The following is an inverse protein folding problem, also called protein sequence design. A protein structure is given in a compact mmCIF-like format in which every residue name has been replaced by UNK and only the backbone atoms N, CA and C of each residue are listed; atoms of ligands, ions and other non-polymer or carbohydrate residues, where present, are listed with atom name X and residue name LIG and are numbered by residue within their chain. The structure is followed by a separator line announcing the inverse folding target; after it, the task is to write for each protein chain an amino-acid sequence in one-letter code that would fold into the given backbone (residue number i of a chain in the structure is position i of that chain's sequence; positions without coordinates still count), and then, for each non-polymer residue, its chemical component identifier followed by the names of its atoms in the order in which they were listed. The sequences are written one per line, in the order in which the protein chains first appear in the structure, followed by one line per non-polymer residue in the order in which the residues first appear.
data_IF_619057215311
#
_entry.id   IF_619057215311
#
_cell.length_a   1.000
_cell.length_b   1.000
_cell.length_c   1.000
_cell.angle_alpha   90.00
_cell.angle_beta   90.00
_cell.angle_gamma   90.00
#
_symmetry.space_group_name_H-M   'P 1'
#
loop_
_entity.id
_entity.type
_entity.pdbx_description
1 polymer ?
#
# COMPACT_ATOMS: atom_id res chain seq x y z
N UNK A 1 -26.32 -35.95 43.88
CA UNK A 1 -26.01 -36.40 42.77
C UNK A 1 -25.84 -35.27 41.58
N UNK A 2 -24.86 -35.35 41.40
CA UNK A 2 -24.18 -34.51 40.38
C UNK A 2 -24.91 -34.97 38.67
N UNK A 3 -24.84 -34.12 38.12
CA UNK A 3 -25.26 -34.20 36.47
C UNK A 3 -24.78 -33.27 35.52
N UNK A 4 -23.42 -32.53 35.81
CA UNK A 4 -22.55 -32.66 34.49
C UNK A 4 -23.03 -32.19 33.11
N UNK A 5 -23.43 -31.84 31.98
CA UNK A 5 -23.37 -32.09 30.71
C UNK A 5 -22.81 -31.04 30.25
N UNK A 6 -21.61 -30.85 29.88
CA UNK A 6 -20.34 -30.08 29.19
C UNK A 6 -20.19 -31.01 27.55
N UNK A 7 -20.06 -29.73 26.48
CA UNK A 7 -19.80 -30.07 25.26
C UNK A 7 -20.66 -30.92 23.83
N UNK A 8 -21.04 -29.84 23.26
CA UNK A 8 -21.01 -30.21 21.53
C UNK A 8 -21.06 -28.80 20.94
N UNK A 9 -20.59 -27.50 20.96
CA UNK A 9 -20.85 -26.57 19.77
C UNK A 9 -19.93 -27.07 18.65
N UNK A 10 -20.19 -27.72 17.75
CA UNK A 10 -20.01 -28.08 16.37
C UNK A 10 -19.60 -27.02 15.70
N UNK A 11 -18.36 -26.65 15.00
CA UNK A 11 -18.22 -25.45 13.99
C UNK A 11 -18.96 -25.81 12.80
N UNK A 12 -19.37 -24.92 12.34
CA UNK A 12 -20.20 -24.63 11.10
C UNK A 12 -19.21 -25.11 10.06
N UNK A 13 -19.67 -26.03 9.20
CA UNK A 13 -18.79 -26.55 7.95
C UNK A 13 -18.58 -25.31 6.69
N UNK A 14 -17.36 -24.91 6.58
CA UNK A 14 -17.19 -24.34 5.73
C UNK A 14 -17.50 -24.91 4.38
N UNK A 15 -19.13 -24.01 3.29
CA UNK A 15 -19.43 -24.64 2.62
C UNK A 15 -18.39 -24.27 1.14
N UNK A 16 -18.32 -25.63 0.28
CA UNK A 16 -17.86 -25.72 -0.65
C UNK A 16 -17.97 -24.02 -1.79
N UNK A 17 -19.10 -23.54 -1.80
CA UNK A 17 -18.98 -22.44 -2.64
C UNK A 17 -18.19 -21.29 -1.96
N UNK A 18 -18.19 -21.00 -0.62
CA UNK A 18 -17.16 -20.17 0.10
C UNK A 18 -15.55 -20.38 0.12
N UNK A 19 -15.37 -21.77 -0.01
CA UNK A 19 -14.30 -22.30 -0.63
C UNK A 19 -14.13 -21.39 -1.94
N UNK A 20 -14.95 -21.73 -3.32
CA UNK A 20 -14.72 -21.39 -4.41
C UNK A 20 -14.69 -20.19 -4.53
N UNK A 21 -15.40 -19.20 -4.07
CA UNK A 21 -15.37 -17.85 -4.02
C UNK A 21 -13.60 -16.94 -3.63
N UNK A 22 -13.49 -17.74 -2.35
CA UNK A 22 -11.96 -17.34 -1.81
C UNK A 22 -11.01 -17.80 -3.10
N UNK A 23 -11.12 -18.74 -3.90
CA UNK A 23 -10.04 -18.94 -4.09
C UNK A 23 -10.36 -18.07 -5.73
N UNK A 24 -11.74 -17.65 -6.47
CA UNK A 24 -11.30 -17.20 -7.50
C UNK A 24 -10.83 -15.73 -7.29
N UNK A 25 -11.39 -14.97 -6.41
CA UNK A 25 -10.95 -13.97 -6.01
C UNK A 25 -9.09 -13.51 -5.57
N UNK A 26 -8.59 -14.12 -5.33
CA UNK A 26 -7.51 -14.77 -4.62
C UNK A 26 -6.66 -15.15 -6.23
N UNK A 27 -7.18 -15.46 -7.24
CA UNK A 27 -7.06 -15.70 -9.05
C UNK A 27 -6.71 -14.32 -9.55
N UNK A 28 -8.11 -13.60 -9.08
CA UNK A 28 -8.34 -12.51 -10.08
C UNK A 28 -7.63 -11.04 -9.42
N UNK A 29 -7.21 -11.13 -7.93
CA UNK A 29 -6.45 -10.16 -7.15
C UNK A 29 -4.59 -10.25 -7.77
N UNK A 30 -4.33 -11.76 -8.22
CA UNK A 30 -3.43 -12.24 -8.38
C UNK A 30 -2.89 -11.96 -10.09
N UNK A 31 -4.25 -12.12 -10.60
CA UNK A 31 -4.10 -11.67 -12.21
C UNK A 31 -3.94 -10.06 -12.49
N UNK A 32 -4.53 -9.13 -11.67
CA UNK A 32 -4.16 -7.76 -11.63
C UNK A 32 -2.49 -7.32 -10.98
N UNK A 33 -2.57 -8.09 -9.95
CA UNK A 33 -0.88 -7.84 -9.19
C UNK A 33 0.16 -8.36 -10.94
N UNK A 34 0.09 -9.27 -11.44
CA UNK A 34 0.69 -9.96 -12.50
C UNK A 34 0.52 -9.06 -13.76
N UNK A 35 -0.44 -8.91 -14.26
CA UNK A 35 -0.53 -7.81 -15.42
C UNK A 35 0.41 -6.35 -14.80
N UNK A 36 0.21 -5.69 -13.59
CA UNK A 36 0.92 -4.68 -13.35
C UNK A 36 2.52 -4.89 -13.09
N UNK A 37 2.92 -6.02 -13.50
CA UNK A 37 4.10 -6.20 -13.67
C UNK A 37 4.51 -6.78 -14.89
N UNK A 38 3.69 -6.46 -16.18
CA UNK A 38 3.85 -6.86 -17.39
C UNK A 38 3.95 -5.95 -17.93
N UNK A 39 3.89 -4.36 -17.80
CA UNK A 39 3.47 -3.43 -18.91
C UNK A 39 4.44 -2.40 -18.81
N UNK A 40 6.21 -3.07 -18.76
CA UNK A 40 7.26 -2.41 -18.52
C UNK A 40 7.37 -3.06 -19.94
N UNK A 41 7.50 -2.43 -20.85
CA UNK A 41 7.53 -2.36 -22.41
C UNK A 41 8.33 -1.06 -23.12
N UNK A 42 9.57 -1.35 -23.30
CA UNK A 42 10.12 -0.28 -23.13
C UNK A 42 10.02 0.85 -24.54
N UNK A 43 10.19 1.88 -24.63
CA UNK A 43 10.47 2.76 -25.70
C UNK A 43 11.51 3.20 -25.62
N UNK A 44 12.41 3.39 -26.87
CA UNK A 44 13.87 4.40 -26.74
C UNK A 44 13.68 6.05 -26.65
N UNK A 45 14.74 6.66 -26.53
CA UNK A 45 14.73 8.19 -26.49
C UNK A 45 15.76 9.06 -25.63
N UNK A 46 17.15 9.28 -25.71
CA UNK A 46 17.74 10.51 -26.10
C UNK A 46 17.76 10.10 -24.35
N UNK A 47 19.87 10.28 -24.35
CA UNK A 47 20.62 10.55 -23.22
C UNK A 47 21.05 11.69 -23.15
N UNK A 48 21.53 12.36 -22.01
CA UNK A 48 22.47 13.67 -21.29
C UNK A 48 21.71 14.74 -21.24
N UNK A 49 21.58 15.10 -19.92
CA UNK A 49 21.81 16.16 -19.24
C UNK A 49 22.19 16.06 -17.75
N UNK A 50 23.85 16.40 -17.29
CA UNK A 50 24.76 16.27 -16.06
C UNK A 50 24.15 17.76 -15.56
N UNK A 51 23.94 17.59 -14.66
CA UNK A 51 24.00 18.36 -12.89
C UNK A 51 23.79 17.99 -11.61
N UNK A 52 24.71 17.62 -10.97
CA UNK A 52 24.78 17.16 -9.37
C UNK A 52 24.61 18.66 -8.52
N UNK A 53 23.73 18.93 -8.40
CA UNK A 53 23.83 19.27 -6.99
C UNK A 53 22.32 19.35 -6.31
N UNK A 54 22.68 19.02 -5.06
CA UNK A 54 21.74 19.23 -3.91
C UNK A 54 21.40 20.33 -3.38
N UNK A 55 19.78 20.83 -4.11
CA UNK A 55 19.02 21.64 -3.23
C UNK A 55 17.39 20.92 -3.41
N UNK A 56 16.39 21.44 -2.28
CA UNK A 56 15.14 21.26 -2.33
C UNK A 56 14.19 20.97 -3.07
N UNK A 57 13.38 20.26 -3.69
CA UNK A 57 12.92 19.76 -4.69
C UNK A 57 11.56 21.28 -5.22
N UNK A 58 11.93 22.09 -5.84
CA UNK A 58 11.00 23.13 -6.21
C UNK A 58 9.58 22.34 -6.06
N UNK A 59 8.80 23.58 -6.29
CA UNK A 59 7.10 22.84 -6.36
C UNK A 59 7.14 22.65 -7.74
N UNK A 60 6.09 21.63 -8.05
CA UNK A 60 6.28 21.02 -9.32
C UNK A 60 5.22 21.54 -10.64
N UNK A 61 4.91 22.82 -10.24
CA UNK A 61 4.36 24.07 -10.53
C UNK A 61 5.07 25.36 -11.11
N UNK A 62 6.10 25.36 -10.48
CA UNK A 62 7.38 26.39 -10.43
C UNK A 62 8.26 26.16 -12.57
N UNK A 63 7.84 24.64 -12.33
CA UNK A 63 8.27 23.79 -13.69
C UNK A 63 7.30 24.26 -14.77
N UNK A 64 6.62 25.56 -14.90
CA UNK A 64 5.98 26.06 -15.77
C UNK A 64 6.79 26.63 -17.24
N UNK A 65 7.95 26.09 -17.40
CA UNK A 65 9.03 26.01 -18.64
C UNK A 65 9.05 24.02 -18.78
N UNK A 66 8.15 23.00 -18.33
CA UNK A 66 8.40 22.22 -19.08
C UNK A 66 8.67 20.90 -18.06
N UNK A 67 7.98 20.68 -17.01
CA UNK A 67 8.78 19.65 -16.02
C UNK A 67 6.74 18.62 -15.99
N UNK A 68 7.42 17.41 -16.57
CA UNK A 68 6.24 16.25 -16.74
C UNK A 68 6.32 15.81 -15.47
N UNK A 69 4.55 15.94 -15.31
CA UNK A 69 3.79 15.24 -14.39
C UNK A 69 4.77 13.69 -14.32
N UNK A 70 4.47 13.55 -12.71
CA UNK A 70 5.07 12.10 -12.69
C UNK A 70 4.05 11.18 -13.08
N UNK A 71 4.73 9.36 -13.59
CA UNK A 71 3.25 8.86 -14.27
C UNK A 71 2.47 8.43 -12.84
N UNK A 72 1.46 7.93 -13.78
CA UNK A 72 0.48 7.19 -12.21
C UNK A 72 1.42 6.35 -11.93
N UNK A 73 1.55 6.08 -10.56
CA UNK A 73 2.03 4.91 -9.64
C UNK A 73 1.49 3.96 -8.78
N UNK A 74 1.59 2.91 -9.48
CA UNK A 74 0.22 1.90 -8.80
C UNK A 74 1.40 1.08 -7.36
N UNK A 75 0.13 0.31 -6.58
CA UNK A 75 0.77 -0.07 -4.95
C UNK A 75 -0.20 -0.96 -4.35
N UNK A 76 0.43 -1.55 -3.50
CA UNK A 76 -0.38 -2.32 -3.17
C UNK A 76 -0.78 -2.81 -1.43
N UNK A 77 -1.48 -2.51 -0.61
CA UNK A 77 -1.71 -2.08 0.75
C UNK A 77 -2.40 -3.69 1.41
N UNK A 78 -1.33 -4.48 1.90
CA UNK A 78 -1.90 -5.27 3.08
C UNK A 78 -2.72 -5.21 3.86
N UNK A 79 -4.08 -5.75 4.56
CA UNK A 79 -5.13 -4.98 5.27
C UNK A 79 -5.59 -6.43 5.70
N UNK A 80 -6.42 -6.03 6.73
CA UNK A 80 -7.56 -6.85 7.37
C UNK A 80 -9.15 -6.30 7.18
N UNK A 81 -9.63 -7.04 7.13
CA UNK A 81 -11.24 -6.62 6.43
C UNK A 81 -11.96 -6.75 7.90
N UNK A 82 -12.76 -6.81 8.15
CA UNK A 82 -14.28 -6.91 9.12
C UNK A 82 -14.44 -7.78 9.19
N UNK A 83 -14.43 -9.12 8.91
CA UNK A 83 -14.11 -10.83 9.22
C UNK A 83 -12.66 -11.14 9.89
N UNK A 84 -11.82 -10.59 10.38
CA UNK A 84 -10.23 -10.80 10.10
C UNK A 84 -9.75 -11.65 8.97
N UNK A 85 -10.45 -11.59 7.95
CA UNK A 85 -9.65 -11.93 6.25
C UNK A 85 -8.33 -11.56 5.91
N UNK A 86 -7.63 -11.40 5.62
CA UNK A 86 -6.34 -10.91 5.28
C UNK A 86 -6.76 -10.64 3.51
N UNK A 87 -6.14 -9.71 3.05
CA UNK A 87 -6.52 -8.93 1.76
C UNK A 87 -5.26 -7.90 1.54
N UNK A 88 -5.25 -7.81 0.23
CA UNK A 88 -4.43 -6.81 -0.41
C UNK A 88 -5.37 -5.42 -1.39
N UNK A 89 -5.13 -4.25 -1.04
CA UNK A 89 -6.26 -3.46 -2.00
C UNK A 89 -4.46 -2.91 -2.32
N UNK A 90 -5.03 -3.14 -4.13
CA UNK A 90 -4.55 -1.98 -5.28
C UNK A 90 -5.23 -0.73 -5.21
N UNK A 91 -3.83 0.44 -5.02
CA UNK A 91 -4.49 1.84 -5.23
C UNK A 91 -3.52 1.89 -6.58
N UNK A 92 -4.05 3.35 -7.41
CA UNK A 92 -3.25 4.31 -7.89
C UNK A 92 -2.99 5.40 -7.32
N UNK A 93 -1.91 6.34 -7.43
CA UNK A 93 -1.75 7.80 -7.28
C UNK A 93 -1.28 8.19 -8.64
N UNK A 94 -1.69 9.35 -8.86
CA UNK A 94 -1.37 10.38 -10.14
C UNK A 94 -1.70 11.68 -9.61
N UNK A 95 -0.80 12.63 -10.33
CA UNK A 95 -0.75 13.64 -10.00
C UNK A 95 -1.19 14.90 -10.96
N UNK A 96 -1.93 15.83 -11.20
CA UNK A 96 -2.37 16.57 -12.20
C UNK A 96 -1.93 18.16 -11.48
N UNK A 97 -2.12 18.76 -12.58
CA UNK A 97 -2.49 20.56 -11.93
C UNK A 97 -3.28 20.76 -11.11
N UNK A 98 -3.40 21.98 -10.24
CA UNK A 98 -4.20 22.10 -9.43
C UNK A 98 -4.25 22.90 -8.07
N UNK A 99 -4.51 23.69 -7.16
CA UNK A 99 -4.33 24.02 -5.86
C UNK A 99 -4.27 22.56 -4.78
N UNK A 100 -3.58 21.65 -4.98
CA UNK A 100 -3.32 21.26 -3.44
C UNK A 100 -4.40 19.95 -3.10
N UNK A 101 -6.01 19.89 -3.90
CA UNK A 101 -6.45 19.16 -3.79
C UNK A 101 -6.17 17.99 -3.39
N UNK A 102 -7.06 16.93 -3.09
CA UNK A 102 -7.10 15.37 -2.54
C UNK A 102 -8.51 14.88 -2.89
N UNK A 103 -8.58 14.56 -4.09
CA UNK A 103 -9.70 13.26 -5.10
C UNK A 103 -9.36 11.76 -4.38
N UNK A 104 -10.23 11.17 -3.78
CA UNK A 104 -10.32 9.70 -3.35
C UNK A 104 -11.27 8.96 -4.38
N UNK A 105 -11.00 8.28 -5.00
CA UNK A 105 -12.20 7.09 -5.40
C UNK A 105 -11.77 5.92 -4.55
N UNK A 106 -12.74 5.66 -4.14
CA UNK A 106 -12.59 4.48 -3.53
C UNK A 106 -13.41 2.90 -3.81
N UNK A 107 -13.86 2.79 -4.97
CA UNK A 107 -14.24 2.05 -5.94
C UNK A 107 -14.70 0.58 -5.16
N UNK A 108 -15.80 0.61 -4.17
CA UNK A 108 -16.42 -0.12 -3.61
C UNK A 108 -15.96 -0.34 -2.24
N UNK A 109 -14.89 0.60 -1.52
CA UNK A 109 -14.51 0.71 -0.29
C UNK A 109 -14.98 1.95 0.65
N UNK A 110 -15.73 1.08 1.79
CA UNK A 110 -15.86 2.06 2.67
C UNK A 110 -15.03 2.80 3.41
N UNK A 111 -15.85 4.79 3.11
CA UNK A 111 -15.31 5.81 3.73
C UNK A 111 -15.24 5.41 5.22
N UNK A 112 -13.93 5.33 5.89
CA UNK A 112 -14.19 5.76 7.74
C UNK A 112 -12.39 6.52 7.63
N UNK A 113 -12.79 6.83 8.90
CA UNK A 113 -12.17 8.14 9.57
C UNK A 113 -10.71 7.86 9.52
N UNK A 114 -10.20 6.55 10.03
CA UNK A 114 -8.86 6.18 9.60
C UNK A 114 -8.06 6.28 8.28
N UNK A 115 -9.07 5.82 7.12
CA UNK A 115 -8.63 6.20 5.62
C UNK A 115 -8.16 7.70 5.70
N UNK A 116 -9.00 8.58 5.99
CA UNK A 116 -9.06 10.20 5.48
C UNK A 116 -7.50 10.41 6.51
N UNK A 117 -7.54 9.99 7.26
CA UNK A 117 -6.32 10.17 8.53
C UNK A 117 -5.12 9.52 7.68
N UNK A 118 -5.53 8.85 7.41
CA UNK A 118 -3.59 7.86 7.03
C UNK A 118 -3.56 8.98 5.36
N UNK A 119 -4.57 9.23 4.64
CA UNK A 119 -4.27 9.43 3.66
C UNK A 119 -3.70 10.94 3.80
N UNK A 120 -3.99 11.97 4.64
CA UNK A 120 -3.38 13.72 5.11
C UNK A 120 -2.15 13.30 5.36
N UNK A 121 -2.16 12.39 6.54
CA UNK A 121 -0.60 12.19 7.39
C UNK A 121 0.29 11.84 6.25
N UNK A 122 0.24 10.69 5.26
CA UNK A 122 0.93 10.08 4.06
C UNK A 122 1.33 11.20 2.96
N UNK A 123 0.47 11.86 2.66
CA UNK A 123 0.47 13.48 1.92
C UNK A 123 1.68 14.18 2.72
N UNK A 124 1.20 14.21 3.82
CA UNK A 124 2.72 15.06 5.06
C UNK A 124 3.59 14.47 4.88
N UNK A 125 3.51 13.49 5.22
CA UNK A 125 4.81 12.40 5.33
C UNK A 125 5.85 12.39 3.56
N UNK A 126 5.04 12.12 2.58
CA UNK A 126 5.46 12.22 1.57
C UNK A 126 6.29 13.95 1.23
N UNK A 127 5.36 14.65 1.28
CA UNK A 127 6.26 16.34 1.47
C UNK A 127 7.50 16.30 1.90
N UNK A 128 7.51 16.03 3.50
CA UNK A 128 8.22 16.20 4.07
C UNK A 128 9.94 15.34 3.98
N UNK A 129 9.49 14.18 3.24
CA UNK A 129 10.15 13.17 2.74
C UNK A 129 11.16 13.25 1.36
N UNK A 130 10.32 13.76 0.48
CA UNK A 130 10.98 14.70 -0.45
C UNK A 130 11.19 15.87 -0.73
N UNK A 131 10.99 16.87 0.45
CA UNK A 131 11.41 18.45 0.18
C UNK A 131 10.49 18.81 -0.63
N UNK A 132 9.63 18.62 -1.26
CA UNK A 132 9.07 18.43 -1.97
C UNK A 132 7.34 19.57 -1.90
N UNK A 133 6.31 19.90 -2.53
CA UNK A 133 5.13 20.71 -2.03
C UNK A 133 3.95 20.35 -3.14
N UNK A 134 2.78 19.77 -2.48
CA UNK A 134 1.82 19.68 -3.20
C UNK A 134 0.66 20.94 -3.47
N UNK A 135 1.21 21.86 -3.19
CA UNK A 135 -0.07 23.52 -3.25
C UNK A 135 -0.14 23.61 -4.20
N UNK A 136 0.41 23.25 -5.43
CA UNK A 136 -0.25 23.59 -6.63
C UNK A 136 -0.37 22.01 -7.61
N UNK A 137 -0.45 20.79 -7.03
CA UNK A 137 -1.04 19.91 -7.35
C UNK A 137 -1.94 19.02 -6.92
N UNK A 138 -2.68 18.47 -8.06
CA UNK A 138 -4.17 17.55 -7.28
C UNK A 138 -3.67 16.21 -7.02
N UNK A 139 -4.01 15.81 -6.23
CA UNK A 139 -3.55 14.52 -5.83
C UNK A 139 -5.04 13.30 -6.06
N UNK A 140 -4.43 12.52 -6.92
CA UNK A 140 -5.40 11.19 -7.64
C UNK A 140 -5.32 10.46 -6.91
N UNK A 141 -5.51 9.55 -5.33
CA UNK A 141 -5.81 8.17 -5.55
C UNK A 141 -6.83 7.61 -5.45
N UNK A 142 -6.93 6.48 -6.24
CA UNK A 142 -8.13 5.52 -6.76
C UNK A 142 -7.48 3.99 -5.93
N UNK A 143 -8.31 3.47 -5.44
CA UNK A 143 -8.38 2.40 -5.38
C UNK A 143 -9.57 1.20 -5.50
N UNK A 144 -8.32 0.27 -5.59
CA UNK A 144 -9.25 -0.99 -6.48
C UNK A 144 -10.23 -1.92 -5.52
N UNK A 145 -10.91 -1.63 -5.35
CA UNK A 145 -11.84 -3.42 -4.33
C UNK A 145 -11.66 -4.29 -5.01
N UNK A 146 -10.73 -5.71 -3.86
CA UNK A 146 -10.98 -6.67 -4.46
C UNK A 146 -11.61 -7.92 -4.33
N UNK A 147 -12.66 -7.11 -3.89
CA UNK A 147 -14.44 -8.28 -3.80
C UNK A 147 -15.11 -7.40 -4.27
N UNK A 148 -16.28 -8.02 -5.00
CA UNK A 148 -17.46 -7.20 -5.24
C UNK A 148 -18.92 -6.72 -4.41
N UNK A 149 -18.23 -6.31 -3.49
CA UNK A 149 -18.97 -6.13 -1.85
C UNK A 149 -18.52 -4.34 -1.52
N UNK A 150 -19.15 -4.16 -0.26
CA UNK A 150 -18.53 -3.02 0.27
C UNK A 150 -17.32 -3.11 1.18
N UNK A 151 -16.34 -2.98 0.87
CA UNK A 151 -14.92 -3.41 1.83
C UNK A 151 -15.04 -2.63 3.18
N UNK A 152 -15.15 -3.30 4.10
CA UNK A 152 -14.80 -2.64 5.46
C UNK A 152 -13.42 -2.58 5.91
N UNK A 153 -11.92 -1.73 5.77
CA UNK A 153 -10.92 -1.60 6.15
C UNK A 153 -10.53 -1.67 7.17
N UNK A 154 -9.65 -2.14 8.06
CA UNK A 154 -9.35 -1.64 9.80
C UNK A 154 -8.44 -1.20 9.91
N UNK A 155 -8.48 -0.03 10.36
CA UNK A 155 -7.01 0.74 11.05
C UNK A 155 -6.30 1.33 10.40
N UNK A 156 -5.05 2.25 10.56
CA UNK A 156 -4.43 3.33 9.91
C UNK A 156 -3.49 2.22 9.38
N UNK A 157 -3.30 1.49 9.07
CA UNK A 157 -1.76 0.14 8.84
C UNK A 157 -1.44 0.96 7.59
N UNK A 158 -2.20 1.34 6.39
CA UNK A 158 -1.72 1.43 5.24
C UNK A 158 -1.21 2.58 4.61
N UNK A 159 -1.25 3.91 5.85
CA UNK A 159 -0.49 4.55 5.51
C UNK A 159 1.25 4.96 5.10
N UNK A 160 1.93 4.06 5.85
CA UNK A 160 3.41 3.43 5.28
C UNK A 160 3.14 3.41 4.19
N UNK A 161 2.45 2.49 3.38
CA UNK A 161 2.56 1.82 1.44
C UNK A 161 1.98 3.10 1.29
N UNK A 162 0.95 3.71 1.66
CA UNK A 162 0.80 5.45 0.88
C UNK A 162 1.68 6.40 0.77
N UNK A 163 2.38 6.57 1.49
CA UNK A 163 3.40 7.34 1.91
C UNK A 163 4.72 6.55 0.87
N UNK A 164 4.76 5.42 0.71
CA UNK A 164 6.10 5.03 -0.12
C UNK A 164 5.79 5.24 -1.55
N UNK A 165 4.10 4.77 -1.91
CA UNK A 165 3.68 5.53 -3.32
C UNK A 165 3.77 6.74 -3.54
N UNK A 166 3.19 7.64 -2.62
CA UNK A 166 3.47 8.69 -3.04
C UNK A 166 4.97 9.34 -2.87
N UNK A 167 5.73 8.93 -2.21
CA UNK A 167 7.02 9.60 -2.12
C UNK A 167 7.93 8.93 -3.63
N UNK A 168 7.65 7.83 -3.65
CA UNK A 168 8.00 7.14 -5.56
C UNK A 168 7.88 8.10 -6.28
N UNK A 169 6.46 8.35 -6.60
CA UNK A 169 5.90 9.03 -7.90
C UNK A 169 6.49 10.31 -7.50
N UNK A 170 6.42 11.12 -6.95
CA UNK A 170 7.18 12.43 -6.37
C UNK A 170 8.82 12.30 -6.98
N UNK A 171 9.64 11.58 -6.48
CA UNK A 171 11.15 11.46 -6.91
C UNK A 171 11.02 10.71 -8.17
N UNK A 172 9.83 10.08 -8.99
CA UNK A 172 9.89 9.84 -10.24
C UNK A 172 10.72 8.50 -10.16
N UNK A 173 11.10 7.07 -9.02
CA UNK A 173 11.14 6.04 -8.95
C UNK A 173 10.42 5.22 -8.85
N UNK A 174 10.04 3.93 -9.66
CA UNK A 174 9.78 2.91 -9.59
C UNK A 174 10.40 1.58 -8.61
N UNK A 175 8.73 1.44 -7.66
CA UNK A 175 8.73 0.81 -6.75
C UNK A 175 8.91 -1.00 -7.12
N UNK A 176 9.21 -1.39 -6.01
CA UNK A 176 8.99 -2.70 -6.59
C UNK A 176 7.56 -3.30 -5.78
N UNK A 177 7.35 -3.82 -6.77
CA UNK A 177 6.03 -5.19 -6.78
C UNK A 177 6.10 -5.88 -5.53
N UNK A 178 7.67 -6.34 -5.97
CA UNK A 178 7.25 -7.87 -5.18
C UNK A 178 7.60 -7.62 -3.42
N UNK A 179 7.86 -6.49 -3.27
CA UNK A 179 8.24 -6.21 -1.85
C UNK A 179 6.90 -4.71 -1.39
N UNK A 180 6.44 -5.85 -0.27
CA UNK A 180 4.98 -4.76 0.25
C UNK A 180 5.37 -4.67 1.48
N UNK A 181 4.40 -3.62 2.44
CA UNK A 181 4.86 -2.81 3.44
C UNK A 181 3.51 -2.74 4.27
N UNK A 182 2.92 -2.66 5.47
CA UNK A 182 2.60 -2.32 6.38
C UNK A 182 2.83 -1.68 7.85
N UNK A 183 1.78 -0.42 8.33
CA UNK A 183 2.77 0.24 9.30
C UNK A 183 1.86 1.63 9.44
N UNK A 184 2.12 2.70 10.23
CA UNK A 184 1.87 3.98 10.98
C UNK A 184 3.15 4.49 10.76
N UNK A 185 3.60 5.75 9.68
CA UNK A 185 4.21 6.92 9.67
C UNK A 185 4.47 7.05 10.84
N UNK A 186 5.30 8.19 11.76
CA UNK A 186 4.67 8.54 12.90
C UNK A 186 5.39 10.29 12.32
N UNK A 187 5.70 11.46 12.72
CA UNK A 187 6.34 12.97 12.23
C UNK A 187 7.98 12.67 12.12
N UNK A 188 8.46 12.05 13.00
CA UNK A 188 10.28 11.98 13.01
C UNK A 188 10.24 10.49 11.84
N UNK A 189 9.13 10.02 11.21
CA UNK A 189 9.24 9.13 10.45
C UNK A 189 9.60 7.26 10.46
N UNK A 190 9.06 7.09 12.46
CA UNK A 190 9.32 5.24 12.85
C UNK A 190 8.00 5.03 12.62
N UNK A 191 8.11 3.56 11.98
CA UNK A 191 7.19 2.62 11.53
C UNK A 191 6.78 2.90 12.96
N UNK A 192 5.27 3.04 13.20
CA UNK A 192 5.02 2.32 14.56
C UNK A 192 4.04 0.60 14.40
N UNK A 193 3.96 -0.08 15.96
CA UNK A 193 3.28 -1.17 15.42
C UNK A 193 1.98 -1.25 15.16
N UNK A 194 2.03 -2.75 14.31
CA UNK A 194 0.45 -2.41 13.62
C UNK A 194 -0.04 -3.77 14.21
N UNK A 195 -1.48 -4.63 14.12
CA UNK A 195 -1.78 -6.30 14.34
C UNK A 195 -1.77 -6.55 12.85
N UNK A 196 -2.13 -7.94 13.04
CA UNK A 196 -2.72 -8.81 12.07
C UNK A 196 -1.60 -9.05 10.66
N UNK A 197 0.09 -8.95 11.64
CA UNK A 197 1.08 -9.15 10.53
C UNK A 197 0.73 -10.82 10.00
N UNK A 198 0.75 -12.22 10.49
CA UNK A 198 0.51 -13.24 9.74
C UNK A 198 -0.67 -12.92 9.21
N UNK A 199 -1.95 -12.60 8.96
CA UNK A 199 -2.88 -12.33 7.82
C UNK A 199 -2.78 -11.69 6.94
N UNK A 200 -1.72 -10.52 7.36
CA UNK A 200 -1.19 -9.68 5.89
C UNK A 200 -0.45 -10.22 5.34
N UNK A 201 0.69 -10.91 6.12
CA UNK A 201 1.71 -11.77 5.57
C UNK A 201 1.21 -13.05 4.38
N UNK A 202 0.16 -13.64 4.93
CA UNK A 202 -0.28 -14.65 3.97
C UNK A 202 -1.44 -14.00 2.76
N UNK A 203 -1.94 -12.55 3.01
CA UNK A 203 -2.35 -12.03 1.27
C UNK A 203 -1.30 -11.35 1.03
N UNK A 204 -0.21 -10.86 1.32
CA UNK A 204 1.28 -10.52 0.38
C UNK A 204 1.45 -11.28 -0.27
N UNK A 205 1.75 -12.88 0.52
CA UNK A 205 2.11 -13.88 -0.93
C UNK A 205 1.44 -14.18 -1.61
N UNK A 206 -0.01 -14.44 -1.44
CA UNK A 206 -1.43 -14.89 -1.93
C UNK A 206 -1.06 -14.07 -3.23
N UNK A 207 -1.07 -13.17 -3.24
CA UNK A 207 -0.51 -11.93 -4.88
C UNK A 207 0.75 -11.93 -5.31
N UNK A 208 1.23 -12.75 -4.48
CA UNK A 208 3.28 -13.09 -5.39
C UNK A 208 4.20 -12.38 -4.59
N UNK A 209 3.86 -11.59 -3.47
CA UNK A 209 4.60 -10.34 -3.08
C UNK A 209 5.57 -11.73 -2.31
N UNK A 210 7.24 -11.19 -2.25
CA UNK A 210 8.43 -12.18 -1.88
C UNK A 210 8.58 -11.71 -0.53
N UNK A 211 8.53 -10.35 -0.41
CA UNK A 211 8.94 -9.58 1.29
C UNK A 211 7.63 -8.82 1.97
N UNK A 212 7.59 -8.83 2.80
CA UNK A 212 6.54 -8.08 3.34
C UNK A 212 7.76 -7.07 4.61
N UNK A 213 7.49 -5.62 4.68
CA UNK A 213 8.00 -4.89 5.67
C UNK A 213 7.08 -4.14 6.52
N UNK A 214 7.62 -4.76 8.12
CA UNK A 214 6.79 -5.10 9.19
C UNK A 214 7.55 -3.68 9.93
N UNK A 215 6.96 -2.74 10.32
CA UNK A 215 7.74 -2.00 12.15
C UNK A 215 8.32 -3.18 12.73
N UNK A 216 9.27 -2.20 13.65
CA UNK A 216 10.27 -2.70 14.28
C UNK A 216 9.76 -3.68 15.65
N UNK A 217 9.92 -4.79 15.78
CA UNK A 217 9.82 -5.51 16.63
C UNK A 217 7.99 -6.09 17.33
N UNK A 218 8.13 -6.23 15.71
CA UNK A 218 6.54 -6.82 15.22
C UNK A 218 6.99 -8.55 15.11
N UNK A 219 6.33 -9.37 15.16
CA UNK A 219 6.40 -11.04 15.64
C UNK A 219 7.31 -11.50 14.22
N UNK A 220 8.39 -12.28 14.03
CA UNK A 220 9.19 -11.83 13.13
C UNK A 220 8.95 -14.12 12.72
N UNK A 221 8.36 -14.21 13.69
CA UNK A 221 8.36 -16.04 13.71
C UNK A 221 7.43 -16.60 12.99
N UNK A 222 6.21 -15.91 12.00
CA UNK A 222 5.61 -15.42 11.64
C UNK A 222 6.17 -16.02 10.14
N UNK A 223 5.88 -17.77 10.15
CA UNK A 223 6.54 -18.76 8.88
C UNK A 223 5.40 -18.31 7.50
N UNK A 224 5.39 -17.55 7.26
CA UNK A 224 4.99 -17.30 5.38
C UNK A 224 5.51 -18.49 4.50
N UNK A 225 5.66 -19.70 3.65
CA UNK A 225 6.57 -20.28 3.42
C UNK A 225 6.32 -19.44 1.56
N UNK A 226 7.75 -19.18 1.38
CA UNK A 226 7.18 -18.01 0.43
C UNK A 226 7.60 -16.33 0.31
N UNK A 227 7.47 -16.39 1.53
CA UNK A 227 7.24 -14.77 1.62
C UNK A 227 8.48 -14.55 2.97
N UNK A 228 9.08 -13.70 2.67
CA UNK A 228 10.49 -12.89 4.03
C UNK A 228 10.05 -11.70 4.49
N UNK A 229 9.86 -12.07 5.83
CA UNK A 229 9.76 -10.60 7.15
C UNK A 229 10.54 -10.02 7.01
N UNK A 230 10.90 -8.82 7.22
CA UNK A 230 11.47 -8.04 7.56
C UNK A 230 11.09 -6.61 8.22
N UNK A 231 11.95 -6.66 9.62
CA UNK A 231 11.41 -5.15 9.95
C UNK A 231 12.72 -4.52 9.45
N UNK A 232 11.55 -2.85 9.69
CA UNK A 232 11.97 -1.72 9.44
C UNK A 232 11.87 -0.58 10.87
N UNK A 233 12.97 0.05 11.12
CA UNK A 233 12.29 1.40 12.40
C UNK A 233 11.90 2.13 11.48
N UNK A 234 12.34 2.93 10.54
CA UNK A 234 11.87 3.76 10.01
C UNK A 234 11.13 3.72 8.67
N UNK A 235 10.38 4.59 7.89
CA UNK A 235 10.05 4.74 6.86
C UNK A 235 11.08 4.89 5.65
N UNK A 236 12.22 5.78 5.92
CA UNK A 236 13.08 6.07 5.31
C UNK A 236 14.29 4.49 5.08
N UNK A 237 13.97 3.79 5.64
CA UNK A 237 14.78 2.66 5.80
C UNK A 237 14.24 1.39 4.87
N UNK A 238 12.93 1.33 4.58
CA UNK A 238 12.04 1.18 4.24
C UNK A 238 11.82 1.30 2.60
N UNK A 239 11.66 2.77 2.63
CA UNK A 239 12.42 3.45 1.04
C UNK A 239 13.17 3.08 0.23
N UNK A 240 14.58 2.97 1.05
CA UNK A 240 15.80 2.76 -0.06
C UNK A 240 15.63 0.83 0.31
N UNK A 241 15.27 0.11 0.84
CA UNK A 241 14.91 -1.30 0.12
C UNK A 241 13.93 -1.24 -1.11
N UNK A 242 12.55 -0.56 -1.10
CA UNK A 242 11.18 -0.78 -2.02
C UNK A 242 11.96 0.02 -3.45
N UNK A 243 12.24 0.90 -3.55
CA UNK A 243 12.77 1.85 -4.71
C UNK A 243 14.47 1.64 -5.01
#
# INVERSE_FOLDING_TARGET
MSSDNSAAVSRPSDTERDVIGRVEETLLSRRGFLAGLGLGGGGAGAVLGLTRAGEGFQSLATLAGGATLPAPTRYYLPAVDGSDDGLVVPFEVEFTDGEGELFVNLNGIEVRHDLQLALREAREAATRLTGGSLTNTATHVTFESPSSGVLALRGKSWEAGLTVALVASLRQRSLSQETLITGIVDDAGALLPVGGIETKARAARAVGARELIVPAGAPTDVAVQGLRIVESPSITDALDRIL
#
